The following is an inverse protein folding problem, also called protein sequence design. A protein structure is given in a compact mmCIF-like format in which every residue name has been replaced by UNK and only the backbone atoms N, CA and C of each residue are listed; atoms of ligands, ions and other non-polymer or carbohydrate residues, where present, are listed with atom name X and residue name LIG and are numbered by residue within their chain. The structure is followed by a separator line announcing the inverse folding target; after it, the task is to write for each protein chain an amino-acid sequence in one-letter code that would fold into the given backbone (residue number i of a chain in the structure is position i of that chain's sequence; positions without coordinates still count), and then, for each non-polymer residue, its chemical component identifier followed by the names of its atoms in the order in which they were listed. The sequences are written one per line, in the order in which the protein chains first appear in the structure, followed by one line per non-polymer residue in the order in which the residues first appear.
data_IF_547399416437
#
_entry.id   IF_547399416437
#
_cell.length_a   1.000
_cell.length_b   1.000
_cell.length_c   1.000
_cell.angle_alpha   90.00
_cell.angle_beta   90.00
_cell.angle_gamma   90.00
#
_symmetry.space_group_name_H-M   'P 1'
#
loop_
_entity.id
_entity.type
_entity.pdbx_description
1 polymer ?
#
# COMPACT_ATOMS: atom_id res chain seq x y z
N UNK A 1 -0.42 11.64 57.47
CA UNK A 1 -0.74 12.62 56.18
C UNK A 1 -0.48 11.82 55.03
N UNK A 2 -1.86 11.32 54.18
CA UNK A 2 -1.60 10.86 52.84
C UNK A 2 -1.03 11.42 51.18
N UNK A 3 -0.33 10.94 50.85
CA UNK A 3 0.11 11.64 49.18
C UNK A 3 -0.97 11.49 48.68
N UNK A 4 -1.68 12.28 48.16
CA UNK A 4 -2.84 12.31 47.37
C UNK A 4 -2.09 12.25 45.71
N UNK A 5 -2.44 11.26 45.16
CA UNK A 5 -2.09 11.52 43.56
C UNK A 5 -2.07 12.61 42.86
N UNK A 6 -1.28 12.82 42.06
CA UNK A 6 -1.87 13.58 41.01
C UNK A 6 -1.84 12.79 39.61
N UNK A 7 -2.49 12.96 39.40
CA UNK A 7 -3.11 11.82 38.03
C UNK A 7 -4.74 11.96 38.06
N UNK A 8 -4.74 13.46 37.58
CA UNK A 8 -6.07 14.04 36.71
C UNK A 8 -5.40 15.63 36.02
N UNK A 9 -4.67 15.64 34.75
CA UNK A 9 -4.71 16.73 34.09
C UNK A 9 -3.84 16.61 33.01
N UNK A 10 -4.05 15.43 32.29
CA UNK A 10 -3.85 15.54 31.12
C UNK A 10 -5.10 15.34 29.51
N UNK A 11 -6.13 15.40 30.47
CA UNK A 11 -7.13 15.07 29.48
C UNK A 11 -8.24 16.35 29.06
N UNK A 12 -7.48 18.08 28.86
CA UNK A 12 -7.96 18.49 29.00
C UNK A 12 -7.83 20.25 28.40
N UNK A 13 -6.58 19.64 27.09
CA UNK A 13 -6.17 20.25 25.92
C UNK A 13 -5.95 19.92 25.01
N UNK A 14 -7.31 19.66 24.46
CA UNK A 14 -7.23 19.29 22.73
C UNK A 14 -8.61 19.70 22.10
N UNK A 15 -9.21 20.84 22.63
CA UNK A 15 -10.44 21.14 22.08
C UNK A 15 -10.48 22.42 21.51
N UNK A 16 -9.71 22.81 21.05
CA UNK A 16 -9.70 24.16 21.20
C UNK A 16 -9.03 24.85 19.35
N UNK A 17 -8.45 24.26 18.24
CA UNK A 17 -7.94 24.46 16.97
C UNK A 17 -8.25 23.92 15.65
N UNK A 18 -9.81 23.13 15.78
CA UNK A 18 -9.83 22.53 14.62
C UNK A 18 -11.40 23.09 13.90
N UNK A 19 -10.87 24.08 13.39
CA UNK A 19 -12.05 24.40 12.14
C UNK A 19 -12.03 24.81 10.96
N UNK A 20 -10.71 25.07 10.62
CA UNK A 20 -10.40 24.59 9.23
C UNK A 20 -9.75 23.19 8.34
N UNK A 21 -9.23 22.58 9.27
CA UNK A 21 -9.17 21.19 8.76
C UNK A 21 -10.01 20.44 8.34
N UNK A 22 -11.00 20.63 9.23
CA UNK A 22 -12.31 19.64 9.00
C UNK A 22 -12.89 20.01 7.89
N UNK A 23 -13.26 20.43 7.33
CA UNK A 23 -14.46 20.86 6.59
C UNK A 23 -13.61 20.42 4.95
N UNK A 24 -12.41 20.53 4.74
CA UNK A 24 -11.76 20.06 3.77
C UNK A 24 -11.69 18.57 3.83
N UNK A 25 -11.80 18.17 5.12
CA UNK A 25 -11.44 16.23 4.95
C UNK A 25 -13.13 15.86 5.00
N UNK A 26 -13.92 16.53 4.72
CA UNK A 26 -15.37 15.57 4.90
C UNK A 26 -15.74 15.13 3.12
N UNK A 27 -14.80 15.77 1.97
CA UNK A 27 -15.04 15.43 1.17
C UNK A 27 -14.03 14.08 0.13
N UNK A 28 -12.75 13.92 1.25
CA UNK A 28 -11.85 12.70 0.74
C UNK A 28 -11.90 11.35 1.27
N UNK A 29 -12.93 10.95 1.92
CA UNK A 29 -13.11 9.85 2.48
C UNK A 29 -11.99 9.60 3.54
N UNK A 30 -12.01 8.31 4.55
CA UNK A 30 -10.87 7.98 5.32
C UNK A 30 -10.24 6.99 4.97
N UNK A 31 -8.87 7.41 5.73
CA UNK A 31 -7.37 7.06 5.68
C UNK A 31 -7.79 5.45 7.05
N UNK A 32 -7.10 4.97 6.22
CA UNK A 32 -7.18 3.22 7.11
C UNK A 32 -6.02 3.47 7.18
N UNK A 33 -5.26 2.49 8.28
CA UNK A 33 -4.27 2.32 8.49
C UNK A 33 -3.92 1.35 9.75
N UNK A 34 -2.90 0.33 9.72
CA UNK A 34 -2.55 -0.34 11.47
C UNK A 34 -1.83 0.51 12.41
N UNK A 35 -2.44 0.04 13.23
CA UNK A 35 -1.66 0.68 14.57
C UNK A 35 -1.69 -0.08 16.16
N UNK A 36 -0.24 -0.33 16.35
CA UNK A 36 -0.26 -1.21 17.33
C UNK A 36 0.89 -0.27 18.92
N UNK A 37 0.22 -0.56 19.87
CA UNK A 37 1.34 0.11 20.98
C UNK A 37 1.02 -0.66 22.49
N UNK A 38 1.98 0.16 23.23
CA UNK A 38 2.20 -0.82 24.48
C UNK A 38 1.21 0.03 25.27
N UNK A 39 0.28 -0.86 26.33
CA UNK A 39 -0.23 -0.35 27.32
C UNK A 39 0.20 -1.34 28.80
N UNK A 40 1.15 -0.99 29.63
CA UNK A 40 1.30 -1.41 31.08
C UNK A 40 1.60 -2.93 30.96
N UNK A 41 2.45 -3.39 29.63
CA UNK A 41 3.27 -4.10 28.95
C UNK A 41 2.56 -5.28 27.81
N UNK A 42 0.96 -5.13 27.86
CA UNK A 42 0.11 -5.61 26.88
C UNK A 42 0.07 -4.87 25.65
N UNK A 43 0.42 -5.42 24.21
CA UNK A 43 0.25 -4.75 22.93
C UNK A 43 -1.02 -4.77 22.69
N UNK A 44 -1.57 -3.99 22.20
CA UNK A 44 -3.02 -3.31 22.28
C UNK A 44 -2.82 -3.14 20.39
N UNK A 45 -3.90 -3.48 19.30
CA UNK A 45 -3.48 -2.66 17.82
C UNK A 45 -4.76 -2.95 17.16
N UNK A 46 -4.88 -2.52 15.92
CA UNK A 46 -5.92 -3.02 15.36
C UNK A 46 -5.60 -2.17 13.91
N UNK A 47 -7.00 -2.03 13.72
CA UNK A 47 -7.02 -1.01 12.27
C UNK A 47 -7.46 0.26 12.71
N UNK A 48 -7.40 1.21 12.19
CA UNK A 48 -7.87 2.77 12.56
C UNK A 48 -8.01 3.27 11.75
N UNK A 49 -9.44 4.44 11.60
CA UNK A 49 -9.63 4.63 10.34
C UNK A 49 -9.74 6.88 10.98
N UNK A 50 -9.23 7.66 9.87
CA UNK A 50 -9.44 8.27 10.12
C UNK A 50 -10.08 9.45 9.31
N UNK A 51 -11.07 9.66 9.78
CA UNK A 51 -12.42 10.65 8.87
C UNK A 51 -12.63 12.02 9.61
N UNK A 52 -12.79 13.44 8.93
CA UNK A 52 -13.08 14.30 9.35
C UNK A 52 -11.85 14.88 10.35
N UNK A 53 -10.35 14.23 10.20
CA UNK A 53 -9.81 14.74 11.45
C UNK A 53 -10.20 13.52 12.97
N UNK A 54 -11.57 12.54 12.92
CA UNK A 54 -11.26 11.98 13.90
C UNK A 54 -10.93 10.43 14.09
N UNK A 55 -9.72 10.44 14.81
CA UNK A 55 -9.30 8.98 14.63
C UNK A 55 -10.47 7.99 15.43
N UNK A 56 -10.68 6.84 14.61
CA UNK A 56 -11.60 5.80 14.77
C UNK A 56 -10.91 4.39 15.09
N UNK A 57 -11.10 3.72 15.98
CA UNK A 57 -11.05 1.86 15.89
C UNK A 57 -11.74 1.38 14.80
N UNK A 58 -11.10 0.67 13.73
CA UNK A 58 -11.99 -0.68 13.47
C UNK A 58 -12.37 -1.46 13.82
N UNK A 59 -10.81 -2.63 14.40
CA UNK A 59 -10.99 -3.52 15.00
C UNK A 59 -9.54 -3.86 16.14
N UNK A 60 -10.01 -4.61 16.77
CA UNK A 60 -9.55 -4.62 18.00
C UNK A 60 -8.17 -5.86 18.23
N UNK A 61 -7.86 -6.09 16.73
CA UNK A 61 -6.64 -7.30 17.35
C UNK A 61 -5.40 -6.72 16.42
N UNK A 62 -4.22 -6.60 17.17
CA UNK A 62 -2.94 -5.75 16.89
C UNK A 62 -2.25 -6.84 15.81
N UNK A 63 -2.80 -7.93 15.70
CA UNK A 63 -2.21 -8.67 14.02
C UNK A 63 -3.03 -7.91 12.83
N UNK A 64 -3.61 -7.76 13.07
CA UNK A 64 -4.75 -6.51 11.66
C UNK A 64 -3.58 -5.93 11.31
N UNK A 65 -3.89 -6.12 9.54
CA UNK A 65 -2.53 -5.30 8.93
C UNK A 65 -2.75 -5.37 7.47
N UNK A 66 -2.21 -5.28 6.90
CA UNK A 66 -2.35 -4.75 5.30
C UNK A 66 -3.53 -4.32 4.72
N UNK A 67 -4.52 -3.01 5.37
CA UNK A 67 -6.02 -2.84 4.50
C UNK A 67 -5.85 -2.81 3.50
N UNK A 68 -7.08 -3.10 2.57
CA UNK A 68 -7.22 -2.35 1.27
C UNK A 68 -8.54 -2.30 0.99
N UNK A 69 -9.20 -0.96 0.45
CA UNK A 69 -10.49 -0.95 0.04
C UNK A 69 -11.14 -1.75 -0.79
N UNK A 70 -12.44 -2.17 -1.28
CA UNK A 70 -12.85 -2.34 -1.97
C UNK A 70 -12.92 -0.86 -3.07
N UNK A 71 -13.23 -1.27 -4.20
CA UNK A 71 -13.25 0.31 -5.03
C UNK A 71 -14.59 1.22 -4.70
N UNK A 72 -15.56 0.44 -4.47
CA UNK A 72 -16.68 1.26 -3.86
C UNK A 72 -16.71 1.98 -2.63
N UNK A 73 -15.62 1.43 -2.28
CA UNK A 73 -15.40 1.71 -0.57
C UNK A 73 -16.36 1.52 0.68
N UNK A 74 -16.75 0.20 0.29
CA UNK A 74 -17.83 -0.22 1.27
C UNK A 74 -17.28 -1.01 2.43
N UNK A 75 -15.54 -2.27 2.00
CA UNK A 75 -15.79 -3.17 2.25
C UNK A 75 -14.12 -2.94 2.34
N UNK A 76 -13.26 -3.02 3.63
CA UNK A 76 -11.70 -3.07 4.04
C UNK A 76 -11.64 -4.73 3.81
N UNK A 77 -10.80 -5.16 2.91
CA UNK A 77 -9.80 -6.61 3.21
C UNK A 77 -8.35 -6.15 3.85
N UNK A 78 -8.48 -7.18 4.79
CA UNK A 78 -7.35 -6.98 5.50
C UNK A 78 -6.65 -8.51 5.95
N UNK A 79 -5.50 -8.24 6.34
CA UNK A 79 -4.54 -9.72 7.52
C UNK A 79 -5.31 -9.92 8.76
N UNK A 80 -5.53 -11.06 8.94
CA UNK A 80 -5.30 -11.63 10.79
C UNK A 80 -4.25 -12.64 10.88
N UNK A 81 -3.47 -12.94 11.83
CA UNK A 81 -2.39 -13.90 12.55
C UNK A 81 -2.41 -14.63 10.39
N UNK A 82 -2.24 -14.25 9.55
CA UNK A 82 -2.13 -14.35 8.43
C UNK A 82 -2.94 -15.19 7.54
N UNK A 83 -4.65 -15.03 7.71
CA UNK A 83 -5.41 -15.32 6.90
C UNK A 83 -6.46 -14.05 7.12
N UNK A 84 -6.74 -14.02 5.76
CA UNK A 84 -7.53 -12.91 5.09
C UNK A 84 -9.19 -12.61 5.79
N UNK A 85 -9.41 -11.08 6.44
CA UNK A 85 -10.06 -10.65 6.56
C UNK A 85 -11.15 -9.81 5.93
N UNK A 86 -12.33 -9.71 6.08
CA UNK A 86 -13.21 -8.09 5.60
C UNK A 86 -14.24 -7.35 6.99
N UNK A 87 -14.13 -6.27 6.45
CA UNK A 87 -14.56 -5.36 7.29
C UNK A 87 -15.62 -4.11 6.96
N UNK A 88 -16.47 -3.05 7.48
CA UNK A 88 -16.69 -2.16 7.14
C UNK A 88 -16.15 -1.01 7.28
N UNK A 89 -16.17 0.01 6.86
CA UNK A 89 -15.22 1.25 7.35
C UNK A 89 -15.68 1.53 8.56
N UNK A 90 -16.93 1.29 8.80
CA UNK A 90 -17.49 1.65 10.33
C UNK A 90 -17.16 0.66 11.46
N UNK A 91 -16.22 -0.56 11.36
CA UNK A 91 -15.81 -1.70 11.94
C UNK A 91 -16.73 -2.94 11.94
N UNK A 92 -17.86 -2.38 11.62
CA UNK A 92 -19.02 -3.84 11.61
C UNK A 92 -18.98 -4.60 10.55
N UNK A 93 -19.21 -5.57 10.62
CA UNK A 93 -19.64 -6.72 9.71
C UNK A 93 -18.35 -7.56 9.30
N UNK A 94 -17.12 -7.74 10.52
CA UNK A 94 -15.84 -8.85 10.34
C UNK A 94 -16.28 -9.84 9.95
N UNK A 95 -15.67 -10.48 9.02
CA UNK A 95 -16.08 -12.08 8.36
C UNK A 95 -14.18 -12.49 7.82
N UNK A 96 -14.02 -13.63 8.68
CA UNK A 96 -13.31 -14.23 8.08
C UNK A 96 -13.59 -14.56 6.36
N UNK A 97 -12.27 -14.36 5.41
CA UNK A 97 -12.45 -14.76 4.11
C UNK A 97 -11.75 -16.22 3.85
N UNK A 98 -10.46 -16.48 4.92
CA UNK A 98 -9.21 -17.35 4.43
C UNK A 98 -9.56 -18.09 5.48
N UNK A 99 -8.80 -19.54 6.09
CA UNK A 99 -8.56 -19.63 7.41
C UNK A 99 -7.58 -21.17 7.02
N UNK A 100 -6.44 -21.51 7.38
CA UNK A 100 -5.41 -22.82 7.45
C UNK A 100 -4.19 -22.66 7.97
N UNK A 101 -3.15 -23.35 7.62
CA UNK A 101 -1.54 -23.06 8.40
C UNK A 101 -1.11 -22.01 7.42
N UNK A 102 -1.44 -22.15 5.72
CA UNK A 102 -0.78 -20.99 4.96
C UNK A 102 -0.88 -19.61 5.53
N UNK A 103 -0.11 -18.62 4.95
CA UNK A 103 0.32 -17.30 5.53
C UNK A 103 -0.37 -16.75 4.25
N UNK A 104 -1.39 -15.89 4.42
CA UNK A 104 -1.83 -14.67 3.17
C UNK A 104 -1.77 -13.53 3.43
N UNK A 105 -0.83 -12.72 2.80
CA UNK A 105 -0.74 -11.55 2.57
C UNK A 105 -1.18 -10.48 1.30
N UNK A 106 -1.12 -9.13 1.31
CA UNK A 106 -1.03 -8.71 0.32
C UNK A 106 -2.35 -8.47 -0.28
N UNK A 107 -3.78 -8.14 0.43
CA UNK A 107 -5.03 -8.36 -0.07
C UNK A 107 -5.24 -7.01 -1.20
N UNK A 108 -5.63 -7.76 -2.40
CA UNK A 108 -6.10 -6.22 -3.50
C UNK A 108 -7.57 -6.71 -3.75
N UNK A 109 -8.36 -5.62 -3.57
CA UNK A 109 -10.13 -6.04 -4.00
C UNK A 109 -9.71 -5.27 -5.49
N UNK A 110 -10.49 -6.83 -6.67
CA UNK A 110 -10.52 -6.29 -7.44
C UNK A 110 -11.85 -5.24 -7.58
N UNK A 111 -11.57 -4.83 -8.70
CA UNK A 111 -12.29 -3.55 -9.59
C UNK A 111 -13.66 -3.80 -9.34
N UNK A 112 -14.28 -5.06 -9.98
CA UNK A 112 -15.72 -5.09 -9.79
C UNK A 112 -16.27 -5.59 -8.42
N UNK A 113 -15.55 -5.35 -7.34
CA UNK A 113 -15.57 -5.77 -5.93
C UNK A 113 -16.33 -6.85 -5.44
N UNK A 114 -16.01 -7.98 -5.94
CA UNK A 114 -16.76 -9.34 -5.86
C UNK A 114 -15.38 -10.54 -5.82
N UNK A 115 -14.24 -10.16 -5.51
CA UNK A 115 -13.39 -11.09 -5.15
C UNK A 115 -12.10 -10.19 -4.69
N UNK A 116 -10.80 -10.84 -4.19
CA UNK A 116 -9.60 -10.24 -3.31
C UNK A 116 -8.79 -10.97 -3.92
N UNK A 117 -7.98 -10.54 -4.52
CA UNK A 117 -6.46 -11.32 -5.15
C UNK A 117 -5.36 -11.24 -3.57
N UNK A 118 -4.48 -12.29 -3.69
CA UNK A 118 -3.84 -12.43 -2.19
C UNK A 118 -2.71 -13.10 -2.83
N UNK A 119 -1.40 -12.58 -1.97
CA UNK A 119 -0.29 -13.72 -2.32
C UNK A 119 -0.46 -14.34 -0.92
N UNK A 120 -0.41 -15.81 -0.85
CA UNK A 120 -0.17 -17.05 -0.28
C UNK A 120 0.95 -18.08 -0.25
N UNK A 121 1.92 -18.25 0.74
CA UNK A 121 2.63 -18.78 1.44
C UNK A 121 2.25 -20.18 1.98
N UNK A 122 3.10 -21.14 2.01
CA UNK A 122 3.31 -22.63 3.18
C UNK A 122 3.54 -21.91 4.11
N UNK A 123 4.38 -21.37 4.35
CA UNK A 123 5.21 -20.80 5.51
C UNK A 123 5.52 -19.49 5.20
N UNK A 124 5.93 -18.73 6.29
CA UNK A 124 6.88 -17.24 6.15
C UNK A 124 7.89 -17.56 5.59
N UNK A 125 8.54 -18.01 5.04
CA UNK A 125 9.67 -18.06 4.08
C UNK A 125 9.69 -19.37 2.45
N UNK A 126 8.50 -19.73 2.04
CA UNK A 126 8.37 -20.20 1.04
C UNK A 126 7.86 -19.37 -0.07
N UNK A 127 7.96 -19.57 -1.26
CA UNK A 127 7.88 -18.41 -1.95
C UNK A 127 6.20 -18.64 -2.39
N UNK A 128 5.45 -17.47 -2.85
CA UNK A 128 4.52 -17.01 -2.82
C UNK A 128 3.60 -17.82 -4.23
N UNK A 129 2.49 -18.16 -4.00
CA UNK A 129 1.53 -17.31 -5.23
C UNK A 129 0.57 -16.67 -5.11
N UNK A 130 -0.19 -16.61 -5.69
CA UNK A 130 -1.17 -15.82 -6.42
C UNK A 130 -2.61 -16.18 -5.75
N UNK A 131 -3.49 -15.67 -5.28
CA UNK A 131 -4.52 -17.24 -5.38
C UNK A 131 -5.51 -15.36 -5.08
N UNK A 132 -6.94 -16.19 -5.51
CA UNK A 132 -8.04 -15.37 -4.95
C UNK A 132 -9.49 -16.15 -4.11
N UNK A 133 -9.91 -15.32 -3.61
CA UNK A 133 -11.28 -15.51 -2.96
C UNK A 133 -12.41 -14.35 -3.00
N UNK A 134 -13.34 -15.09 -2.73
CA UNK A 134 -14.69 -14.30 -2.85
C UNK A 134 -14.48 -12.95 -1.78
N UNK A 135 -15.09 -12.13 -2.23
CA UNK A 135 -15.17 -10.68 -1.12
C UNK A 135 -16.07 -11.02 -0.16
N UNK A 136 -16.99 -12.08 -0.30
CA UNK A 136 -17.75 -12.67 1.13
C UNK A 136 -17.25 -14.05 1.36
N UNK A 137 -16.30 -14.64 1.04
CA UNK A 137 -15.73 -15.86 1.03
C UNK A 137 -16.36 -17.19 0.13
N UNK A 138 -15.17 -17.86 0.39
CA UNK A 138 -15.94 -18.65 -0.15
C UNK A 138 -14.88 -18.78 -1.81
N UNK A 139 -15.03 -20.28 -2.50
CA UNK A 139 -14.24 -19.86 -3.94
C UNK A 139 -12.48 -19.67 -4.28
N UNK A 140 -12.17 -20.37 -3.15
CA UNK A 140 -10.49 -20.03 -2.82
C UNK A 140 -9.92 -20.85 -4.67
N UNK A 141 -9.24 -20.00 -5.07
CA UNK A 141 -8.45 -20.27 -6.16
C UNK A 141 -7.15 -19.87 -6.35
N UNK A 142 -6.47 -20.87 -7.18
CA UNK A 142 -4.47 -20.43 -7.37
C UNK A 142 -4.30 -19.92 -8.70
N UNK A 143 -4.04 -19.15 -9.18
CA UNK A 143 -3.83 -18.50 -10.10
C UNK A 143 -2.72 -18.36 -10.65
N UNK A 144 -1.60 -18.47 -9.75
CA UNK A 144 -0.01 -19.29 -10.39
C UNK A 144 0.09 -20.59 -9.71
N UNK A 145 1.31 -21.49 -10.22
CA UNK A 145 2.17 -22.35 -10.01
C UNK A 145 3.22 -22.69 -10.01
N UNK A 146 3.86 -22.17 -9.20
CA UNK A 146 5.38 -22.12 -9.85
C UNK A 146 6.39 -22.56 -8.40
N UNK A 147 7.65 -22.76 -8.80
CA UNK A 147 8.95 -22.94 -7.71
C UNK A 147 9.07 -21.34 -7.13
N UNK A 148 8.90 -20.62 -8.26
CA UNK A 148 9.57 -19.10 -7.88
C UNK A 148 8.01 -18.26 -7.04
N UNK A 149 8.74 -16.85 -6.59
CA UNK A 149 7.93 -15.93 -5.68
C UNK A 149 7.32 -15.45 -6.19
N UNK A 150 5.80 -15.20 -6.36
CA UNK A 150 4.74 -14.49 -7.22
C UNK A 150 4.05 -13.50 -6.28
N UNK A 151 4.37 -12.08 -6.62
CA UNK A 151 4.14 -11.09 -5.43
C UNK A 151 4.05 -9.78 -6.61
N UNK A 152 3.59 -8.73 -5.66
CA UNK A 152 3.51 -7.38 -5.87
C UNK A 152 2.67 -6.92 -7.30
N UNK A 153 0.92 -7.69 -6.73
CA UNK A 153 0.46 -8.18 -7.81
C UNK A 153 -0.37 -6.59 -8.02
N UNK A 154 -0.72 -6.18 -9.20
CA UNK A 154 -1.64 -4.80 -9.67
C UNK A 154 -3.04 -5.18 -10.58
N UNK A 155 -4.00 -4.86 -10.52
CA UNK A 155 -4.66 -4.92 -11.13
C UNK A 155 -5.14 -4.10 -12.62
N UNK A 156 -5.55 -4.40 -13.62
CA UNK A 156 -5.37 -3.78 -14.68
C UNK A 156 -7.12 -2.83 -14.14
N UNK A 157 -7.30 -1.34 -14.64
CA UNK A 157 -8.47 -0.66 -14.36
C UNK A 157 -9.63 -1.10 -15.01
N UNK A 158 -9.49 -1.99 -16.35
CA UNK A 158 -10.71 -3.03 -16.50
C UNK A 158 -11.03 -4.03 -15.39
N UNK A 159 -10.04 -4.31 -14.57
CA UNK A 159 -10.32 -5.64 -14.16
C UNK A 159 -9.80 -7.14 -14.52
N UNK A 160 -9.58 -7.02 -15.94
CA UNK A 160 -9.54 -8.36 -16.98
C UNK A 160 -8.09 -9.18 -16.92
N UNK A 161 -6.72 -8.22 -16.24
CA UNK A 161 -5.59 -8.84 -16.01
C UNK A 161 -5.08 -8.58 -14.93
N UNK A 162 -4.27 -9.01 -14.12
CA UNK A 162 -3.35 -8.83 -12.75
C UNK A 162 -1.77 -9.03 -13.67
N UNK A 163 -0.82 -7.64 -13.39
CA UNK A 163 0.49 -7.52 -13.67
C UNK A 163 1.23 -8.33 -12.22
N UNK A 164 2.40 -9.06 -12.01
CA UNK A 164 2.72 -8.84 -10.97
C UNK A 164 4.48 -9.46 -10.81
N UNK A 165 5.27 -9.57 -10.00
CA UNK A 165 6.44 -9.52 -10.19
C UNK A 165 6.69 -11.15 -10.08
N UNK A 166 7.02 -11.89 -10.78
CA UNK A 166 8.15 -13.61 -10.37
C UNK A 166 9.31 -13.34 -10.33
N UNK A 167 9.58 -13.39 -8.85
CA UNK A 167 10.92 -13.98 -8.66
C UNK A 167 11.90 -15.57 -8.72
N UNK A 168 12.49 -15.66 -9.95
CA UNK A 168 12.93 -17.06 -10.41
C UNK A 168 14.88 -16.69 -9.73
N UNK A 169 14.86 -18.18 -9.15
CA UNK A 169 16.15 -18.51 -8.82
C UNK A 169 17.05 -18.99 -9.82
N UNK A 170 18.27 -17.63 -10.24
CA UNK A 170 18.82 -17.89 -11.02
C UNK A 170 20.67 -18.14 -10.70
N UNK A 171 21.42 -18.60 -11.10
CA UNK A 171 23.05 -18.92 -10.92
C UNK A 171 23.73 -17.69 -10.21
N UNK A 172 23.20 -16.38 -10.45
CA UNK A 172 23.77 -14.97 -10.11
C UNK A 172 22.88 -14.72 -9.20
N UNK A 173 22.14 -15.55 -8.63
CA UNK A 173 21.11 -14.73 -7.57
C UNK A 173 19.29 -14.83 -7.91
N UNK A 174 18.67 -13.69 -7.64
CA UNK A 174 17.27 -13.75 -8.10
C UNK A 174 17.13 -12.85 -9.22
N UNK A 175 16.19 -13.39 -10.24
CA UNK A 175 15.94 -12.26 -11.15
C UNK A 175 14.47 -11.94 -11.00
N UNK A 176 14.17 -10.56 -11.03
CA UNK A 176 12.78 -10.14 -10.83
C UNK A 176 12.49 -9.93 -11.97
N UNK A 177 10.99 -10.28 -12.65
CA UNK A 177 10.67 -10.53 -13.88
C UNK A 177 8.88 -9.55 -13.67
N UNK A 178 8.24 -8.96 -14.72
CA UNK A 178 6.82 -8.74 -14.89
C UNK A 178 6.46 -9.69 -15.48
N UNK A 179 5.29 -10.48 -14.94
CA UNK A 179 4.02 -11.26 -15.28
C UNK A 179 3.02 -10.76 -15.80
N UNK A 180 1.96 -11.23 -16.42
CA UNK A 180 0.37 -10.74 -16.88
C UNK A 180 -0.28 -12.32 -16.35
N UNK A 181 -1.39 -11.96 -15.69
CA UNK A 181 -2.25 -13.46 -15.85
C UNK A 181 -4.01 -12.84 -15.55
N UNK A 182 -4.88 -13.62 -16.36
CA UNK A 182 -6.22 -13.37 -16.05
C UNK A 182 -6.82 -13.56 -14.49
N UNK A 183 -7.55 -12.75 -14.13
CA UNK A 183 -8.21 -13.74 -13.07
C UNK A 183 -8.71 -14.70 -12.53
N UNK A 184 -8.82 -15.21 -13.98
CA UNK A 184 -9.44 -16.91 -13.95
C UNK A 184 -8.01 -17.38 -14.61
N UNK A 185 -6.70 -17.37 -13.70
CA UNK A 185 -5.40 -18.50 -14.37
C UNK A 185 -4.90 -18.23 -15.48
N UNK A 186 -6.12 -17.98 -16.37
CA UNK A 186 -5.51 -18.31 -17.79
C UNK A 186 -4.65 -17.36 -18.63
N UNK A 187 -4.14 -17.72 -19.79
CA UNK A 187 -3.11 -16.25 -20.59
C UNK A 187 -1.82 -15.83 -19.29
N UNK A 188 -1.35 -16.83 -19.08
CA UNK A 188 0.38 -16.26 -17.78
C UNK A 188 0.98 -16.00 -18.77
N UNK A 189 1.62 -14.79 -18.86
CA UNK A 189 3.05 -14.74 -19.81
C UNK A 189 3.63 -13.34 -19.64
N UNK A 190 5.27 -13.95 -19.83
CA UNK A 190 5.73 -12.69 -19.28
C UNK A 190 6.44 -11.34 -20.20
N UNK A 191 5.86 -10.88 -19.42
CA UNK A 191 6.70 -9.66 -19.82
C UNK A 191 7.45 -8.71 -20.03
N UNK A 192 8.70 -8.82 -19.31
CA UNK A 192 9.88 -8.79 -19.24
C UNK A 192 10.95 -9.85 -19.08
N UNK A 193 12.38 -9.27 -19.14
CA UNK A 193 13.05 -10.81 -19.23
C UNK A 193 14.37 -10.38 -19.75
N UNK A 194 14.90 -8.93 -19.14
CA UNK A 194 16.25 -8.23 -19.51
C UNK A 194 17.52 -9.03 -19.09
N UNK A 195 18.46 -10.26 -19.05
CA UNK A 195 19.33 -10.33 -17.83
C UNK A 195 20.35 -9.53 -17.27
N UNK A 196 20.14 -10.07 -16.17
CA UNK A 196 20.83 -8.41 -14.84
C UNK A 196 20.37 -8.21 -14.62
N UNK A 197 18.94 -6.94 -14.99
CA UNK A 197 17.77 -6.48 -14.51
C UNK A 197 17.14 -6.80 -14.21
N UNK A 198 16.04 -6.42 -12.71
CA UNK A 198 14.93 -6.92 -12.08
C UNK A 198 14.03 -5.64 -12.20
N UNK A 199 12.76 -6.10 -12.34
CA UNK A 199 11.70 -4.66 -12.39
C UNK A 199 10.77 -5.65 -11.62
N UNK A 200 10.12 -3.94 -10.54
CA UNK A 200 9.25 -4.32 -9.52
C UNK A 200 8.27 -2.97 -9.15
N UNK A 201 7.69 -3.36 -8.79
CA UNK A 201 6.93 -2.51 -8.43
C UNK A 201 5.70 -2.08 -9.18
N UNK A 202 5.10 -3.19 -9.88
CA UNK A 202 4.07 -2.67 -11.35
C UNK A 202 3.19 -2.03 -10.63
N UNK A 203 2.59 -1.01 -11.85
CA UNK A 203 1.60 -0.37 -11.19
C UNK A 203 0.44 -0.27 -12.80
N UNK A 204 -0.74 -0.22 -12.71
CA UNK A 204 -1.63 -0.20 -14.15
C UNK A 204 -2.14 1.21 -13.92
N UNK A 205 -1.67 1.70 -14.86
CA UNK A 205 -2.14 3.19 -15.59
C UNK A 205 -3.10 3.32 -16.80
N UNK A 206 -3.66 4.22 -17.28
CA UNK A 206 -4.56 4.13 -18.24
C UNK A 206 -3.62 4.10 -19.41
N UNK A 207 -2.27 4.20 -19.74
CA UNK A 207 -2.12 3.77 -20.94
C UNK A 207 -0.75 2.75 -20.66
N UNK A 208 -0.96 2.13 -19.81
CA UNK A 208 0.19 0.42 -19.87
C UNK A 208 0.15 -0.01 -18.00
N UNK A 209 1.60 0.01 -18.37
CA UNK A 209 2.39 -0.62 -16.72
C UNK A 209 3.27 -0.04 -16.32
N UNK A 210 3.51 0.89 -15.38
CA UNK A 210 4.58 1.78 -14.84
C UNK A 210 5.22 0.92 -14.03
N UNK A 211 6.39 0.78 -13.69
CA UNK A 211 7.00 0.00 -12.87
C UNK A 211 8.27 0.37 -12.46
N UNK A 212 9.24 0.18 -11.91
CA UNK A 212 10.50 0.18 -11.05
C UNK A 212 11.75 -0.99 -11.74
N UNK A 213 12.85 -0.17 -12.11
CA UNK A 213 14.02 -1.23 -12.77
C UNK A 213 14.91 -0.70 -12.64
N UNK A 214 15.59 -1.86 -12.24
CA UNK A 214 17.52 -1.61 -11.91
C UNK A 214 18.14 -2.81 -11.98
N UNK A 215 19.49 -2.65 -11.45
CA UNK A 215 20.11 -3.42 -12.04
C UNK A 215 20.25 -4.68 -11.08
N UNK A 216 19.97 -5.77 -11.45
CA UNK A 216 20.22 -7.11 -10.68
C UNK A 216 21.51 -6.81 -9.74
N UNK A 217 22.01 -6.53 -8.53
CA UNK A 217 22.90 -6.39 -7.61
C UNK A 217 22.40 -6.58 -6.22
N UNK A 218 22.84 -7.76 -5.91
CA UNK A 218 23.66 -7.37 -4.06
C UNK A 218 24.22 -6.54 -3.50
N UNK A 219 24.20 -5.07 -3.73
CA UNK A 219 25.03 -4.12 -3.28
C UNK A 219 24.27 -3.00 -3.47
N UNK A 220 24.83 -1.91 -2.36
CA UNK A 220 24.35 -0.71 -2.07
C UNK A 220 24.06 0.32 -3.22
N UNK A 221 24.54 0.05 -4.41
CA UNK A 221 24.71 0.40 -5.72
C UNK A 221 23.82 0.64 -6.64
N UNK A 222 22.69 -0.35 -6.44
CA UNK A 222 21.09 -0.37 -7.32
C UNK A 222 21.06 0.76 -7.10
N UNK A 223 20.78 1.29 -8.59
CA UNK A 223 19.97 2.68 -9.38
C UNK A 223 18.59 1.79 -9.54
N UNK A 224 17.23 1.88 -9.49
CA UNK A 224 16.07 2.16 -10.10
C UNK A 224 16.11 3.36 -10.81
N UNK A 225 15.34 3.21 -11.82
CA UNK A 225 14.43 3.86 -12.53
C UNK A 225 13.09 3.75 -13.23
N UNK A 226 12.15 4.38 -13.30
CA UNK A 226 10.86 4.30 -13.68
C UNK A 226 10.13 3.81 -15.10
N UNK A 227 10.13 2.88 -15.09
CA UNK A 227 9.56 2.87 -16.42
C UNK A 227 7.63 2.91 -17.03
N UNK A 228 7.80 2.43 -18.36
CA UNK A 228 6.39 2.41 -18.44
C UNK A 228 6.91 1.73 -20.31
N UNK A 229 5.27 0.81 -19.99
CA UNK A 229 5.44 -0.37 -21.13
C UNK A 229 3.75 -0.17 -21.52
N UNK A 230 3.20 -0.97 -23.14
CA UNK A 230 2.09 -1.68 -22.89
C UNK A 230 1.85 -2.26 -22.57
N UNK A 231 0.45 -2.87 -21.81
CA UNK A 231 -0.32 -3.76 -21.44
C UNK A 231 0.47 -5.07 -21.93
N UNK A 232 0.96 -5.51 -22.97
CA UNK A 232 1.55 -6.80 -23.78
C UNK A 232 2.96 -6.78 -23.85
N UNK A 233 3.74 -5.91 -22.60
CA UNK A 233 5.38 -5.48 -22.29
C UNK A 233 5.66 -4.94 -23.64
N UNK A 234 4.60 -4.51 -24.50
CA UNK A 234 5.60 -3.68 -26.22
C UNK A 234 6.08 -2.29 -25.46
N UNK A 235 7.06 -1.90 -25.92
CA UNK A 235 7.50 -0.23 -26.17
C UNK A 235 7.53 0.39 -24.19
N UNK A 236 8.70 -0.74 -23.61
CA UNK A 236 9.45 -0.07 -22.86
C UNK A 236 9.91 1.28 -22.90
N UNK A 237 9.93 2.42 -22.32
CA UNK A 237 10.37 3.67 -22.48
C UNK A 237 10.56 4.01 -20.39
N UNK A 238 11.68 4.86 -20.88
CA UNK A 238 12.06 5.16 -19.15
C UNK A 238 11.14 6.32 -19.00
N UNK A 239 10.52 7.12 -18.03
CA UNK A 239 9.57 8.06 -17.79
C UNK A 239 10.24 8.97 -16.65
N UNK A 240 11.02 8.15 -15.24
CA UNK A 240 12.26 8.63 -14.56
C UNK A 240 13.28 8.18 -14.67
N UNK A 241 14.40 9.24 -14.95
CA UNK A 241 15.75 8.92 -14.56
C UNK A 241 16.65 9.75 -14.40
N UNK A 242 18.20 9.15 -13.86
CA UNK A 242 19.29 9.99 -13.45
C UNK A 242 19.26 9.98 -12.51
N UNK A 243 20.34 10.82 -11.62
CA UNK A 243 20.86 10.42 -10.18
C UNK A 243 20.00 9.60 -9.21
N UNK A 244 20.45 8.97 -8.46
CA UNK A 244 19.50 8.54 -7.41
C UNK A 244 18.23 7.32 -7.30
N UNK A 245 17.95 6.45 -6.76
CA UNK A 245 16.78 5.20 -6.88
C UNK A 245 15.43 5.61 -7.29
N UNK A 246 14.99 5.66 -7.82
CA UNK A 246 13.29 6.26 -8.26
C UNK A 246 12.44 4.89 -8.14
N UNK A 247 11.50 4.94 -6.69
CA UNK A 247 10.64 3.80 -6.91
C UNK A 247 9.51 3.87 -6.80
N UNK A 248 8.58 3.36 -7.36
CA UNK A 248 6.90 3.62 -7.32
C UNK A 248 6.24 3.49 -6.07
N UNK A 249 5.52 4.70 -5.75
CA UNK A 249 4.88 4.39 -4.35
C UNK A 249 2.93 4.20 -5.13
N UNK A 250 2.88 4.82 -5.93
CA UNK A 250 1.41 4.87 -6.19
C UNK A 250 0.99 5.27 -7.47
N UNK A 251 -0.09 5.04 -8.24
CA UNK A 251 -0.59 6.09 -9.70
C UNK A 251 -1.59 7.10 -9.14
N UNK A 252 -1.80 7.96 -9.44
CA UNK A 252 -3.47 8.64 -9.52
C UNK A 252 -4.47 8.12 -9.81
N UNK A 253 -5.89 8.65 -9.00
CA UNK A 253 -6.86 7.58 -9.82
C UNK A 253 -7.38 7.59 -11.09
N UNK A 254 -6.97 9.16 -11.88
CA UNK A 254 -7.11 9.06 -13.17
C UNK A 254 -6.12 8.65 -14.01
N UNK A 255 -5.26 8.02 -13.62
CA UNK A 255 -4.26 7.21 -14.21
C UNK A 255 -2.78 7.94 -15.15
N UNK A 256 -3.20 9.19 -14.47
CA UNK A 256 -2.36 10.29 -15.24
C UNK A 256 -0.72 10.68 -14.80
N UNK A 257 -0.69 10.37 -12.82
CA UNK A 257 0.20 10.92 -11.96
C UNK A 257 1.09 10.08 -11.95
N UNK A 258 2.35 9.70 -11.49
CA UNK A 258 3.08 8.99 -10.69
C UNK A 258 2.88 9.66 -9.49
N UNK A 259 3.06 8.62 -8.33
CA UNK A 259 3.61 9.40 -6.99
C UNK A 259 4.99 7.95 -6.87
N UNK A 260 6.47 8.59 -6.62
CA UNK A 260 7.31 8.06 -6.73
C UNK A 260 8.23 8.57 -5.23
N UNK A 261 9.06 7.85 -4.70
CA UNK A 261 10.00 8.14 -4.25
C UNK A 261 11.52 8.33 -4.58
N UNK A 262 12.60 9.08 -4.75
CA UNK A 262 13.74 9.30 -4.86
C UNK A 262 14.37 9.87 -4.32
N UNK A 263 15.69 9.41 -3.57
CA UNK A 263 16.49 9.75 -2.42
C UNK A 263 15.56 9.83 -1.48
N UNK A 264 15.67 11.11 -0.49
CA UNK A 264 14.76 11.58 0.70
C UNK A 264 13.76 12.07 0.17
N UNK A 265 13.80 12.15 -0.82
CA UNK A 265 11.94 12.88 -1.51
C UNK A 265 11.09 12.46 -1.75
N UNK A 266 9.64 12.41 -1.34
CA UNK A 266 8.45 12.03 -2.25
C UNK A 266 8.02 12.77 -3.31
N UNK A 267 7.88 12.33 -4.27
CA UNK A 267 8.02 13.32 -5.68
C UNK A 267 6.89 12.61 -6.57
N UNK A 268 6.09 13.92 -7.28
CA UNK A 268 5.06 13.33 -8.54
C UNK A 268 5.78 13.90 -9.90
N UNK A 269 5.02 13.28 -10.88
CA UNK A 269 5.29 13.39 -12.08
C UNK A 269 4.24 12.95 -13.09
N UNK A 270 3.94 13.75 -14.06
CA UNK A 270 3.19 13.51 -15.08
C UNK A 270 3.48 12.53 -15.91
N UNK A 271 2.52 11.50 -16.22
CA UNK A 271 3.13 10.11 -16.90
C UNK A 271 2.95 10.73 -18.31
N UNK A 272 3.85 11.70 -18.90
CA UNK A 272 4.42 12.14 -19.99
C UNK A 272 5.52 12.84 -20.09
N UNK A 273 6.09 14.00 -20.84
CA UNK A 273 6.84 14.70 -20.71
C UNK A 273 7.43 15.99 -19.65
N UNK A 274 6.35 16.02 -19.30
CA UNK A 274 6.36 16.84 -18.12
C UNK A 274 7.30 16.65 -17.02
N UNK A 275 8.13 17.48 -16.31
CA UNK A 275 9.06 17.14 -15.08
C UNK A 275 8.40 16.65 -14.07
N UNK A 276 9.29 16.23 -13.25
CA UNK A 276 9.26 15.37 -12.00
C UNK A 276 8.99 17.08 -10.90
N UNK A 277 8.14 16.68 -9.90
CA UNK A 277 8.31 18.56 -8.84
C UNK A 277 8.16 16.61 -7.82
N UNK A 278 8.81 17.65 -6.96
CA UNK A 278 9.47 17.29 -5.42
C UNK A 278 8.02 18.05 -4.39
N UNK A 279 7.74 16.97 -3.56
CA UNK A 279 6.87 17.53 -2.94
C UNK A 279 6.93 17.83 -1.50
N UNK A 280 7.96 17.05 -1.15
CA UNK A 280 8.21 16.94 0.40
C UNK A 280 9.47 16.01 0.56
N UNK A 281 11.04 16.49 1.49
CA UNK A 281 11.98 15.53 1.93
C UNK A 281 11.09 14.95 3.28
N UNK A 282 12.06 13.67 3.34
CA UNK A 282 11.63 12.50 3.99
C UNK A 282 12.68 12.17 4.95
N UNK A 283 12.73 12.25 6.21
CA UNK A 283 13.88 11.70 6.71
C UNK A 283 14.52 10.58 6.42
N UNK A 284 15.92 10.70 6.84
CA UNK A 284 16.77 9.52 6.44
C UNK A 284 16.09 8.35 7.46
N UNK A 285 16.13 7.45 6.73
CA UNK A 285 15.73 5.41 6.60
C UNK A 285 14.25 5.62 7.02
N UNK A 286 13.47 7.02 6.51
CA UNK A 286 11.96 6.68 6.36
C UNK A 286 11.40 5.56 5.11
N UNK A 287 10.75 4.35 5.78
CA UNK A 287 10.10 3.71 4.88
C UNK A 287 8.73 4.32 4.78
N UNK A 288 8.66 4.81 3.57
CA UNK A 288 7.51 5.57 3.00
C UNK A 288 6.49 4.21 2.41
N UNK A 289 4.91 4.48 3.00
CA UNK A 289 4.01 3.94 2.32
C UNK A 289 2.98 5.07 1.65
N UNK A 290 2.92 5.78 0.71
CA UNK A 290 2.04 6.82 0.40
C UNK A 290 1.14 6.04 -1.04
N UNK A 291 0.34 7.01 -0.57
CA UNK A 291 -0.85 6.76 -1.77
C UNK A 291 -1.52 7.97 -1.91
N UNK A 292 -2.25 7.91 -3.14
CA UNK A 292 -3.49 9.09 -3.23
C UNK A 292 -4.82 9.34 -2.43
N UNK A 293 -5.05 10.48 -3.01
CA UNK A 293 -6.92 10.21 -2.34
C UNK A 293 -7.70 10.19 -3.60
N UNK A 294 -8.72 9.72 -2.99
CA UNK A 294 -9.80 9.25 -4.11
C UNK A 294 -9.65 10.35 -4.86
N UNK A 295 -9.70 11.53 -4.82
CA UNK A 295 -9.60 12.74 -6.01
C UNK A 295 -8.31 13.23 -6.37
N UNK A 296 -7.43 12.34 -6.22
CA UNK A 296 -6.02 12.78 -6.51
C UNK A 296 -4.91 13.89 -6.11
N UNK A 297 -5.97 14.16 -5.30
CA UNK A 297 -5.34 16.14 -4.39
C UNK A 297 -4.40 16.16 -3.51
N UNK A 298 -4.81 14.99 -3.31
CA UNK A 298 -4.09 14.81 -1.70
C UNK A 298 -3.08 13.51 -1.88
N UNK A 299 -2.14 13.13 -0.79
CA UNK A 299 -1.04 12.23 -0.62
C UNK A 299 -1.44 11.69 0.77
N UNK A 300 -1.85 10.39 1.14
CA UNK A 300 -1.54 10.08 2.40
C UNK A 300 0.21 9.50 2.73
N UNK A 301 0.73 9.92 3.31
CA UNK A 301 1.97 9.46 3.92
C UNK A 301 2.34 9.09 5.14
N UNK A 302 3.32 8.19 5.58
CA UNK A 302 4.04 8.03 7.28
C UNK A 302 5.26 8.58 6.41
N UNK A 303 5.54 9.49 7.76
CA UNK A 303 7.14 10.27 7.65
C UNK A 303 7.56 10.22 8.99
N UNK A 304 8.61 9.51 9.58
CA UNK A 304 8.92 9.11 10.71
C UNK A 304 10.41 10.62 10.51
N UNK A 305 10.24 11.02 11.87
CA UNK A 305 11.54 11.88 12.22
C UNK A 305 11.69 11.54 13.65
N UNK A 306 13.11 10.88 13.56
CA UNK A 306 13.89 10.41 15.23
C UNK A 306 12.67 8.99 15.60
N UNK A 307 12.10 9.25 16.50
CA UNK A 307 11.59 7.65 17.32
C UNK A 307 9.74 8.66 16.55
N UNK A 308 9.54 9.33 16.84
CA UNK A 308 8.17 9.56 16.05
C UNK A 308 7.60 8.98 14.49
N UNK A 309 6.80 8.54 14.16
CA UNK A 309 6.06 8.39 13.19
C UNK A 309 4.62 8.99 13.04
N UNK A 310 4.42 10.01 12.28
CA UNK A 310 3.31 10.70 12.04
C UNK A 310 2.85 10.53 10.00
N UNK A 311 1.47 10.45 10.61
CA UNK A 311 0.49 10.24 9.37
C UNK A 311 0.02 11.50 8.83
N UNK A 312 0.30 11.89 7.41
CA UNK A 312 0.37 13.04 7.20
C UNK A 312 -0.25 12.93 5.93
N UNK A 313 -1.39 14.24 5.44
CA UNK A 313 -1.76 14.70 4.47
C UNK A 313 -1.22 15.69 3.77
N UNK A 314 -0.68 15.36 2.72
CA UNK A 314 -0.10 16.07 1.62
C UNK A 314 -0.93 16.57 0.22
N UNK A 315 -0.70 18.09 0.24
CA UNK A 315 -1.75 18.85 -1.19
C UNK A 315 -0.62 18.19 -2.03
N UNK A 316 -1.34 17.87 -3.04
CA UNK A 316 -0.29 17.24 -4.36
C UNK A 316 -0.05 19.07 -4.60
N UNK A 317 -1.10 19.99 -4.82
CA UNK A 317 -0.49 21.14 -6.05
C UNK A 317 0.17 22.03 -5.42
N UNK A 318 0.40 22.20 -3.65
CA UNK A 318 1.56 23.07 -3.19
C UNK A 318 1.99 22.33 -2.08
N UNK A 319 2.69 21.05 -2.20
CA UNK A 319 2.98 20.31 -1.33
C UNK A 319 3.24 20.46 0.11
N UNK A 320 2.17 21.22 0.71
CA UNK A 320 2.01 21.42 2.18
C UNK A 320 1.24 20.14 2.86
N UNK A 321 1.78 20.00 3.76
CA UNK A 321 1.92 18.60 4.74
C UNK A 321 0.70 19.49 5.92
N UNK A 322 0.04 18.05 6.34
CA UNK A 322 -1.19 18.37 7.34
C UNK A 322 -0.90 17.15 7.97
N UNK A 323 -0.73 17.56 9.38
CA UNK A 323 -0.74 15.88 10.26
C UNK A 323 -1.80 15.33 10.48
N UNK A 324 -2.31 14.01 10.14
CA UNK A 324 -3.87 13.62 10.33
C UNK A 324 -3.55 12.86 11.81
N UNK A 325 -2.57 12.59 12.37
CA UNK A 325 -2.25 11.47 13.33
C UNK A 325 -1.21 11.86 14.18
N UNK A 326 -0.76 12.06 15.32
CA UNK A 326 0.12 11.58 16.00
C UNK A 326 0.93 10.42 16.46
N UNK A 327 1.46 10.15 16.78
CA UNK A 327 2.45 8.61 17.66
C UNK A 327 1.29 8.11 17.51
N UNK A 328 1.63 7.50 15.66
CA UNK A 328 1.76 6.16 14.65
C UNK A 328 2.87 5.59 15.49
N UNK A 329 2.87 4.98 16.76
CA UNK A 329 4.61 4.23 17.19
C UNK A 329 4.33 2.93 15.97
N UNK A 330 5.23 3.16 15.38
CA UNK A 330 5.20 2.03 14.56
C UNK A 330 6.27 0.76 15.58
N UNK A 331 5.96 -0.04 15.94
CA UNK A 331 6.19 -0.44 17.33
C UNK A 331 7.58 -1.42 17.32
N UNK A 332 8.73 -0.89 17.63
CA UNK A 332 9.75 -2.25 17.77
C UNK A 332 9.63 -3.27 18.08
N UNK A 333 9.25 -4.05 17.21
CA UNK A 333 8.59 -5.57 17.19
C UNK A 333 9.88 -6.25 16.32
N UNK A 334 10.57 -7.07 16.86
CA UNK A 334 11.77 -8.08 16.34
C UNK A 334 10.92 -8.71 15.48
N UNK A 335 10.90 -8.24 14.10
CA UNK A 335 10.65 -8.92 13.03
C UNK A 335 10.40 -8.24 12.01
N UNK A 336 10.38 -8.60 10.30
CA UNK A 336 10.33 -7.60 9.86
C UNK A 336 8.84 -7.30 9.27
N UNK A 337 9.01 -6.05 9.63
CA UNK A 337 7.38 -5.28 9.92
C UNK A 337 7.72 -4.74 8.18
N UNK A 338 6.87 -5.20 7.53
CA UNK A 338 6.27 -4.57 6.10
C UNK A 338 5.69 -3.46 6.70
N UNK A 339 6.30 -2.17 6.43
CA UNK A 339 5.96 -0.85 7.43
C UNK A 339 4.25 -0.61 6.88
N UNK A 340 3.32 0.22 7.86
CA UNK A 340 2.05 0.16 7.99
C UNK A 340 1.72 0.50 6.45
N UNK A 341 0.71 -0.06 5.96
CA UNK A 341 0.35 0.05 4.99
C UNK A 341 -1.24 0.95 4.85
N UNK A 342 -1.32 1.90 4.15
CA UNK A 342 -2.41 3.11 4.23
C UNK A 342 -2.86 2.63 3.22
N UNK A 343 -4.47 2.45 3.39
CA UNK A 343 -5.40 3.29 2.26
C UNK A 343 -6.54 3.83 2.53
N UNK A 344 -6.59 4.86 1.33
CA UNK A 344 -7.11 6.00 1.14
C UNK A 344 -8.92 5.29 0.36
N UNK A 345 -9.73 5.75 1.23
CA UNK A 345 -10.69 5.10 1.02
C UNK A 345 -11.69 5.96 -0.26
N UNK A 346 -12.23 4.90 -1.42
CA UNK A 346 -12.28 5.63 -2.71
C UNK A 346 -13.77 6.52 -2.15
N UNK A 347 -14.25 7.77 -3.00
CA UNK A 347 -15.24 8.08 -3.13
C UNK A 347 -16.05 7.18 -3.77
N UNK A 348 -17.50 7.09 -3.92
CA UNK A 348 -18.25 6.80 -4.21
C UNK A 348 -18.49 7.30 -5.35
N UNK A 349 -18.30 6.37 -6.60
CA UNK A 349 -18.80 6.90 -8.17
C UNK A 349 -20.16 7.26 -7.69
N UNK A 350 -20.07 8.65 -8.43
CA UNK A 350 -21.75 8.84 -8.40
C UNK A 350 -22.30 7.78 -9.17
N UNK A 351 -23.46 7.40 -8.84
CA UNK A 351 -24.36 6.58 -9.41
C UNK A 351 -24.51 6.83 -11.09
N UNK A 352 -24.54 6.32 -11.85
CA UNK A 352 -24.75 6.50 -13.42
C UNK A 352 -26.10 5.64 -13.71
#
# INVERSE_FOLDING_TARGET
MPKRSLITAVLAILALAVPMASQAMARTGAVIFSKSFTVEKDVKGGLYAIRDGRLNQLTEDRTDTEPAFSPDGRTIAFVRDGDLYSVRPDGSGQRQLTSGTDVDSKPLVAPNGRYVVFERRASANAPADLYTVGALGGGLHRLTDSPADDHDADFSPDGKAIVFVRSTATPGGLADDLYSVRPSGAGLARLTGTEGIDEFEPRYFAGGILFSRGESSEGPSAYADIYTMRRNGAKVRSLVAGVGSAYVEDVSPDGHMVLFRRDQGLWVKPIGPAKARKLTELPDGSKTNSVFSSDGRRIAAFVSVEERTSLVAIDVAKGRQTELAEGVNLTEGTGNVLGPVIAWQPSPKAGR
#
